data_IF_623248359773
#
_entry.id   IF_623248359773
#
_cell.length_a   1.000
_cell.length_b   1.000
_cell.length_c   1.000
_cell.angle_alpha   90.00
_cell.angle_beta   90.00
_cell.angle_gamma   90.00
#
_symmetry.space_group_name_H-M   'P 1'
#
loop_
_entity.id
_entity.type
_entity.pdbx_description
1 polymer ?
#
# COMPACT_ATOMS: atom_id res chain seq x y z
N UNK A 1 -24.09 -2.31 28.44
CA UNK A 1 -23.55 -2.73 27.24
C UNK A 1 -22.88 -2.29 26.14
N UNK A 2 -22.16 -2.20 25.22
CA UNK A 2 -21.79 -1.49 24.61
C UNK A 2 -21.99 -2.91 23.30
N UNK A 3 -23.16 -2.59 22.59
CA UNK A 3 -23.42 -4.09 21.78
C UNK A 3 -22.22 -3.19 20.51
N UNK A 4 -21.45 -4.19 20.32
CA UNK A 4 -20.56 -4.00 18.63
C UNK A 4 -20.95 -4.49 17.94
N UNK A 5 -21.90 -3.27 17.14
CA UNK A 5 -22.46 -3.58 15.99
C UNK A 5 -21.98 -4.56 14.01
N UNK A 6 -20.31 -4.24 14.39
CA UNK A 6 -20.02 -5.20 13.46
C UNK A 6 -20.05 -7.17 13.87
N UNK A 7 -20.38 -7.48 14.86
CA UNK A 7 -20.59 -8.68 15.15
C UNK A 7 -22.01 -9.01 14.63
N UNK A 8 -22.98 -8.41 14.44
CA UNK A 8 -24.38 -8.41 13.62
C UNK A 8 -24.06 -8.93 12.34
N UNK A 9 -23.05 -8.28 12.31
CA UNK A 9 -23.14 -8.26 10.58
C UNK A 9 -22.66 -9.74 10.03
N UNK A 10 -23.45 -10.80 9.31
CA UNK A 10 -22.89 -11.86 8.69
C UNK A 10 -23.16 -11.89 7.36
N UNK A 11 -22.02 -12.10 6.62
CA UNK A 11 -21.97 -12.30 4.91
C UNK A 11 -23.10 -13.33 4.64
N UNK A 12 -23.73 -13.93 5.49
CA UNK A 12 -24.34 -15.42 5.05
C UNK A 12 -25.54 -14.26 4.93
N UNK A 13 -26.35 -13.49 5.34
CA UNK A 13 -27.57 -12.68 4.96
C UNK A 13 -27.26 -11.63 3.81
N UNK A 14 -26.17 -11.64 2.92
CA UNK A 14 -26.34 -11.33 1.56
C UNK A 14 -25.83 -12.11 1.02
N UNK A 15 -26.55 -12.01 -0.28
CA UNK A 15 -26.55 -13.00 -1.40
C UNK A 15 -25.27 -12.86 -2.55
N UNK A 16 -23.90 -14.12 -1.92
CA UNK A 16 -23.32 -13.57 -2.64
C UNK A 16 -22.71 -12.97 -4.35
N UNK A 17 -24.12 -13.13 -5.01
CA UNK A 17 -23.99 -12.17 -5.83
C UNK A 17 -23.81 -11.01 -6.27
N UNK A 18 -24.23 -10.27 -4.74
CA UNK A 18 -23.77 -8.80 -4.62
C UNK A 18 -22.13 -8.59 -4.46
N UNK A 19 -21.38 -9.91 -4.31
CA UNK A 19 -20.26 -9.41 -3.55
C UNK A 19 -19.20 -9.89 -4.89
N UNK A 20 -19.53 -11.31 -5.31
CA UNK A 20 -19.13 -12.15 -6.21
C UNK A 20 -19.47 -12.26 -7.76
N UNK A 21 -19.84 -11.26 -8.51
CA UNK A 21 -20.33 -11.44 -9.85
C UNK A 21 -19.89 -12.29 -10.74
N UNK A 22 -20.63 -13.43 -11.40
CA UNK A 22 -20.33 -14.45 -12.20
C UNK A 22 -19.03 -14.10 -13.39
N UNK A 23 -19.38 -12.62 -14.05
CA UNK A 23 -18.92 -12.25 -15.20
C UNK A 23 -19.05 -10.98 -15.24
N UNK A 24 -18.46 -10.28 -16.11
CA UNK A 24 -18.17 -9.06 -16.06
C UNK A 24 -19.63 -8.13 -16.83
N UNK A 25 -20.34 -8.45 -17.21
CA UNK A 25 -21.83 -7.89 -17.22
C UNK A 25 -22.79 -7.54 -16.36
N UNK A 26 -22.59 -8.51 -15.60
CA UNK A 26 -23.46 -8.76 -14.10
C UNK A 26 -22.49 -7.43 -12.98
N UNK A 27 -21.22 -7.64 -12.82
CA UNK A 27 -20.01 -6.67 -12.26
C UNK A 27 -20.89 -5.31 -12.69
N UNK A 28 -20.90 -4.94 -14.06
CA UNK A 28 -21.03 -3.63 -14.25
C UNK A 28 -22.46 -3.06 -14.09
N UNK A 29 -23.46 -3.90 -13.85
CA UNK A 29 -25.06 -3.82 -14.01
C UNK A 29 -25.23 -3.69 -11.96
N UNK A 30 -23.99 -4.44 -11.04
CA UNK A 30 -24.40 -4.45 -9.67
C UNK A 30 -23.31 -3.29 -8.87
N UNK A 31 -22.32 -2.68 -9.66
CA UNK A 31 -21.50 -1.19 -9.35
C UNK A 31 -22.19 -0.23 -10.38
N UNK A 32 -22.58 -0.38 -11.10
CA UNK A 32 -23.33 0.95 -11.69
C UNK A 32 -23.47 2.01 -10.73
N UNK A 33 -23.70 1.62 -9.84
CA UNK A 33 -24.03 2.94 -8.65
C UNK A 33 -22.84 3.62 -7.60
N UNK A 34 -21.82 2.50 -7.87
CA UNK A 34 -20.60 2.85 -6.77
C UNK A 34 -19.59 3.96 -7.87
N UNK A 35 -19.51 4.85 -6.31
CA UNK A 35 -18.80 5.89 -6.94
C UNK A 35 -17.43 5.55 -6.91
N UNK A 36 -16.97 4.42 -6.29
CA UNK A 36 -15.10 4.02 -5.81
C UNK A 36 -15.65 2.31 -6.37
N UNK A 37 -14.60 2.03 -7.32
CA UNK A 37 -14.49 0.20 -7.30
C UNK A 37 -14.86 -0.17 -5.83
N UNK A 38 -15.15 -1.65 -5.72
CA UNK A 38 -15.26 -2.00 -4.63
C UNK A 38 -15.38 -3.32 -4.80
N UNK A 39 -14.22 -4.38 -4.16
CA UNK A 39 -14.36 -5.82 -4.07
C UNK A 39 -14.49 -6.29 -3.08
N UNK A 40 -15.11 -7.10 -2.55
CA UNK A 40 -15.21 -7.54 -1.10
C UNK A 40 -15.09 -8.89 -1.07
N UNK A 41 -14.03 -9.21 -0.47
CA UNK A 41 -13.03 -10.76 0.08
C UNK A 41 -13.89 -11.21 1.41
N UNK A 42 -13.84 -12.63 1.74
CA UNK A 42 -14.61 -13.16 2.34
C UNK A 42 -13.33 -12.90 4.01
N UNK A 43 -12.28 -13.49 3.63
CA UNK A 43 -11.01 -12.83 4.59
C UNK A 43 -9.70 -11.40 4.70
N UNK A 44 -9.75 -11.16 5.47
CA UNK A 44 -8.37 -10.16 5.37
C UNK A 44 -7.23 -10.46 4.70
N UNK A 45 -7.37 -11.84 4.74
CA UNK A 45 -6.05 -12.49 3.83
C UNK A 45 -6.16 -12.62 2.26
N UNK A 46 -7.31 -12.98 2.06
CA UNK A 46 -7.44 -13.14 0.63
C UNK A 46 -7.55 -11.68 -0.06
N UNK A 47 -7.70 -10.63 1.17
CA UNK A 47 -7.89 -9.27 0.44
C UNK A 47 -6.66 -8.97 0.37
N UNK A 48 -5.73 -8.75 1.46
CA UNK A 48 -4.13 -8.68 0.94
C UNK A 48 -3.56 -9.36 0.31
N UNK A 49 -3.64 -10.65 0.09
CA UNK A 49 -3.29 -11.47 -1.17
C UNK A 49 -3.64 -11.16 -2.64
N UNK A 50 -4.56 -10.71 -3.14
CA UNK A 50 -5.06 -10.08 -3.87
C UNK A 50 -4.38 -8.94 -4.03
N UNK A 51 -4.18 -8.05 -3.69
CA UNK A 51 -3.40 -6.89 -3.04
C UNK A 51 -2.23 -6.80 -3.37
N UNK A 52 -1.48 -7.85 -2.64
CA UNK A 52 -0.36 -7.88 -2.75
C UNK A 52 0.26 -8.63 -4.23
N UNK A 53 -0.52 -9.23 -5.68
CA UNK A 53 -0.64 -9.85 -6.57
C UNK A 53 -0.75 -8.66 -7.52
N UNK A 54 -1.51 -7.84 -7.27
CA UNK A 54 -1.97 -6.91 -8.34
C UNK A 54 -0.47 -5.51 -7.94
N UNK A 55 0.40 -5.66 -7.07
CA UNK A 55 0.95 -4.69 -6.39
C UNK A 55 2.36 -5.58 -7.19
N UNK A 56 2.59 -6.51 -7.45
CA UNK A 56 4.14 -7.63 -7.66
C UNK A 56 3.58 -7.64 -9.75
N UNK A 57 2.25 -7.30 -9.98
CA UNK A 57 2.10 -7.25 -11.42
C UNK A 57 2.55 -6.42 -12.20
N UNK A 58 2.12 -5.13 -11.65
CA UNK A 58 2.78 -3.92 -11.35
C UNK A 58 4.29 -3.57 -11.23
N UNK A 59 4.40 -4.00 -10.42
CA UNK A 59 6.26 -4.11 -10.53
C UNK A 59 6.73 -4.62 -11.29
N UNK A 60 6.27 -6.08 -11.60
CA UNK A 60 6.92 -6.92 -13.39
C UNK A 60 6.59 -6.09 -14.67
N UNK A 61 5.19 -5.40 -14.91
CA UNK A 61 5.26 -4.80 -15.83
C UNK A 61 6.21 -3.21 -16.41
N UNK A 62 6.52 -2.63 -15.11
CA UNK A 62 7.21 -1.47 -15.03
C UNK A 62 8.85 -2.03 -15.30
N UNK A 63 9.18 -3.47 -14.71
CA UNK A 63 10.17 -3.48 -14.82
C UNK A 63 10.76 -3.73 -16.26
N UNK A 64 9.76 -4.58 -17.25
CA UNK A 64 9.58 -5.19 -18.75
C UNK A 64 9.88 -4.08 -19.31
N UNK A 65 9.14 -2.87 -18.89
CA UNK A 65 8.88 -1.51 -19.66
C UNK A 65 10.30 -0.91 -19.35
N UNK A 66 10.91 -1.27 -18.84
CA UNK A 66 12.70 -0.12 -18.31
C UNK A 66 11.84 0.81 -17.15
N UNK A 67 11.04 0.76 -16.67
CA UNK A 67 10.45 2.06 -15.81
C UNK A 67 10.59 1.55 -14.21
N UNK A 68 11.06 2.90 -13.45
CA UNK A 68 10.26 2.63 -12.28
C UNK A 68 9.07 2.49 -11.95
N UNK A 69 8.53 1.66 -10.83
CA UNK A 69 7.32 1.46 -10.23
C UNK A 69 7.62 2.00 -8.49
N UNK A 70 6.40 3.31 -9.04
CA UNK A 70 6.59 4.06 -7.97
C UNK A 70 5.29 3.67 -6.98
N UNK A 71 5.72 3.46 -5.50
CA UNK A 71 4.33 2.79 -4.58
C UNK A 71 4.79 3.94 -3.49
N UNK A 72 3.76 4.55 -2.95
CA UNK A 72 3.12 5.32 -1.43
C UNK A 72 2.86 4.69 -0.93
N UNK A 73 3.53 3.71 0.15
CA UNK A 73 3.21 2.71 1.46
C UNK A 73 3.28 3.73 2.67
N UNK A 74 1.76 3.07 3.67
CA UNK A 74 1.80 3.55 5.06
C UNK A 74 2.57 2.64 5.88
N UNK A 75 2.97 2.82 7.07
CA UNK A 75 2.98 1.94 8.16
C UNK A 75 1.95 1.55 8.82
N UNK A 76 2.11 0.87 9.70
CA UNK A 76 1.30 0.45 10.96
C UNK A 76 0.72 -1.07 10.48
N UNK A 77 -0.28 -1.41 11.37
CA UNK A 77 -1.07 -2.90 11.22
C UNK A 77 -1.91 -2.86 9.91
N UNK A 78 -2.57 -1.99 9.20
CA UNK A 78 -3.72 -2.73 8.00
C UNK A 78 -2.82 -3.21 6.98
N UNK A 79 -1.82 -2.85 6.48
CA UNK A 79 -0.95 -3.10 5.41
C UNK A 79 -0.33 -4.46 5.46
N UNK A 80 -0.09 -4.90 6.83
CA UNK A 80 0.97 -6.27 7.15
C UNK A 80 0.70 -7.62 6.57
N UNK A 81 -0.36 -8.10 5.94
CA UNK A 81 -0.76 -9.00 5.47
C UNK A 81 -0.05 -8.68 3.98
N UNK A 82 -0.29 -7.78 3.19
CA UNK A 82 -0.01 -7.51 1.86
C UNK A 82 1.77 -7.29 2.22
N UNK A 83 2.43 -6.52 2.88
CA UNK A 83 3.66 -6.46 3.00
C UNK A 83 4.66 -8.38 3.14
N UNK A 84 3.63 -9.00 4.19
CA UNK A 84 4.06 -10.46 4.46
C UNK A 84 4.04 -10.99 2.89
N UNK A 85 2.96 -11.09 2.45
CA UNK A 85 2.68 -11.68 0.97
C UNK A 85 4.00 -11.21 -0.23
N UNK A 86 4.28 -10.01 -0.37
CA UNK A 86 5.20 -9.34 -0.52
C UNK A 86 6.29 -9.89 -0.58
N UNK A 87 6.79 -9.83 0.19
CA UNK A 87 8.19 -10.62 0.95
C UNK A 87 8.53 -11.77 0.24
N UNK A 88 7.23 -12.63 0.83
CA UNK A 88 7.20 -14.27 0.20
C UNK A 88 7.50 -13.97 -1.05
N UNK A 89 6.61 -13.47 -1.78
CA UNK A 89 6.39 -13.36 -3.25
C UNK A 89 8.35 -13.06 -3.69
N UNK A 90 8.78 -11.97 -2.89
CA UNK A 90 10.63 -11.76 -3.37
C UNK A 90 11.64 -13.12 -3.04
N UNK A 91 11.25 -13.70 -1.29
CA UNK A 91 12.02 -14.81 -1.73
C UNK A 91 12.03 -16.10 -2.34
N UNK A 92 10.48 -16.69 -2.53
CA UNK A 92 10.03 -17.69 -3.17
C UNK A 92 9.79 -18.19 -4.61
N UNK A 93 9.57 -16.44 -5.41
CA UNK A 93 8.82 -16.19 -6.71
C UNK A 93 9.63 -15.25 -7.66
N UNK A 94 10.91 -14.61 -7.08
CA UNK A 94 11.28 -14.21 -7.44
C UNK A 94 11.27 -12.71 -7.56
N UNK A 95 10.06 -11.86 -7.49
CA UNK A 95 9.73 -10.55 -7.26
C UNK A 95 10.74 -9.53 -7.14
N UNK A 96 11.42 -9.06 -7.80
CA UNK A 96 12.43 -8.07 -7.69
C UNK A 96 11.92 -6.86 -7.45
N UNK A 97 12.65 -6.20 -6.57
CA UNK A 97 12.10 -4.57 -6.18
C UNK A 97 13.16 -3.75 -6.71
N UNK A 98 14.77 -4.13 -7.27
CA UNK A 98 15.39 -2.71 -8.19
C UNK A 98 14.75 -2.11 -8.59
N UNK A 99 13.70 -2.21 -9.59
CA UNK A 99 12.98 -0.80 -10.25
C UNK A 99 12.07 -0.53 -9.20
N UNK A 100 11.77 -0.59 -8.16
CA UNK A 100 11.22 0.15 -7.25
C UNK A 100 11.30 1.55 -6.46
N UNK A 101 10.62 2.51 -6.54
CA UNK A 101 10.94 3.39 -5.58
C UNK A 101 9.76 3.91 -4.28
N UNK A 102 9.75 3.94 -3.19
CA UNK A 102 9.49 3.81 -2.31
C UNK A 102 9.23 5.24 -1.96
N UNK A 103 7.66 6.26 -1.34
CA UNK A 103 7.51 6.66 -0.78
C UNK A 103 6.71 6.39 0.72
N UNK A 104 7.74 7.11 1.68
CA UNK A 104 6.31 6.47 2.94
C UNK A 104 5.23 7.85 2.75
N UNK A 105 4.12 7.57 3.24
CA UNK A 105 2.98 8.09 2.99
C UNK A 105 2.98 9.28 4.12
N UNK A 106 3.03 8.94 5.47
CA UNK A 106 3.08 10.34 6.17
C UNK A 106 4.18 9.70 7.52
N UNK A 107 4.21 10.38 8.43
CA UNK A 107 5.34 9.96 9.55
C UNK A 107 4.77 11.39 10.69
N UNK A 108 5.13 11.15 11.80
CA UNK A 108 4.44 11.52 13.12
C UNK A 108 5.43 12.75 13.30
N UNK A 109 4.75 13.99 13.11
CA UNK A 109 5.84 15.36 13.81
C UNK A 109 5.94 15.94 15.16
N UNK A 110 6.26 16.53 15.65
CA UNK A 110 7.76 16.09 15.66
C UNK A 110 8.21 15.02 16.43
N UNK A 111 9.61 14.24 15.67
CA UNK A 111 9.48 12.52 16.37
C UNK A 111 10.84 12.52 16.07
N UNK A 112 11.22 11.78 16.97
CA UNK A 112 13.29 11.13 17.24
C UNK A 112 13.11 10.18 16.19
N UNK A 113 14.73 9.95 15.51
CA UNK A 113 14.91 9.09 14.55
C UNK A 113 14.71 7.51 14.86
N UNK A 114 14.86 7.01 15.66
CA UNK A 114 14.48 6.01 16.55
C UNK A 114 13.15 5.39 17.18
N UNK A 115 12.20 6.53 17.24
CA UNK A 115 11.24 6.34 17.86
C UNK A 115 10.49 5.06 17.38
N UNK A 116 10.12 4.29 18.64
CA UNK A 116 9.21 2.74 18.62
C UNK A 116 7.85 3.17 17.74
N UNK A 117 7.06 4.33 17.42
CA UNK A 117 6.05 4.46 16.83
C UNK A 117 6.36 5.60 15.81
N UNK A 118 6.97 4.95 15.15
CA UNK A 118 7.48 5.52 13.77
C UNK A 118 6.92 4.55 12.74
N UNK A 119 6.12 5.68 11.69
CA UNK A 119 5.59 4.33 10.22
C UNK A 119 6.59 4.20 9.48
N UNK A 120 7.81 4.68 9.19
CA UNK A 120 8.99 4.16 8.48
C UNK A 120 9.53 3.07 9.12
N UNK A 121 9.96 2.93 10.70
CA UNK A 121 10.56 2.03 11.26
C UNK A 121 9.66 1.01 10.71
N UNK A 122 8.27 0.85 11.26
CA UNK A 122 7.12 -0.48 11.30
C UNK A 122 7.57 -0.49 9.36
N UNK A 123 7.05 -0.13 8.47
CA UNK A 123 7.40 -0.08 6.86
C UNK A 123 8.67 -0.93 6.59
N UNK A 124 9.71 0.00 7.10
CA UNK A 124 11.36 -0.92 7.17
C UNK A 124 11.44 -2.10 7.81
N UNK A 125 10.82 -2.62 8.95
CA UNK A 125 10.82 -3.77 9.83
C UNK A 125 9.88 -4.86 8.95
N UNK A 126 8.40 -4.38 8.06
CA UNK A 126 7.91 -5.26 7.91
C UNK A 126 7.99 -5.48 6.04
N UNK A 127 8.75 -4.70 5.46
CA UNK A 127 8.69 -4.87 4.01
C UNK A 127 10.68 -4.29 3.78
N UNK A 128 10.78 -3.71 3.59
CA UNK A 128 11.77 -2.57 3.30
C UNK A 128 13.37 -3.79 3.54
N UNK A 129 13.45 -3.93 4.37
CA UNK A 129 14.94 -4.95 5.03
C UNK A 129 14.65 -6.36 4.76
N UNK A 130 13.78 -6.88 3.82
CA UNK A 130 13.23 -7.66 3.23
C UNK A 130 13.43 -8.02 1.98
N UNK A 131 13.74 -7.14 1.51
CA UNK A 131 13.52 -7.21 -0.21
C UNK A 131 14.93 -6.61 -0.82
N UNK A 132 15.04 -6.70 -2.29
CA UNK A 132 15.99 -6.22 -3.25
C UNK A 132 16.24 -5.05 -3.28
N UNK A 133 15.44 -3.94 -2.73
CA UNK A 133 15.27 -2.28 -2.87
C UNK A 133 16.79 -1.68 -3.06
N UNK A 134 16.82 -0.78 -3.90
CA UNK A 134 18.21 0.40 -3.68
C UNK A 134 17.57 1.32 -2.36
N UNK A 135 18.26 1.22 -1.57
CA UNK A 135 17.71 2.73 -0.26
C UNK A 135 17.76 3.65 -0.59
N UNK A 136 18.78 4.29 -1.89
CA UNK A 136 18.22 5.54 -2.55
C UNK A 136 17.08 5.93 -3.23
N UNK A 137 16.42 4.91 -3.12
CA UNK A 137 14.78 4.79 -3.78
C UNK A 137 14.27 4.80 -2.59
N UNK A 138 14.13 4.83 -1.54
CA UNK A 138 12.88 5.11 -0.59
C UNK A 138 13.67 6.15 0.40
N UNK A 139 12.17 7.07 0.46
CA UNK A 139 12.14 8.08 0.76
C UNK A 139 11.19 8.03 1.85
N UNK A 140 11.16 8.98 2.90
CA UNK A 140 10.14 9.70 3.92
C UNK A 140 10.07 10.69 4.59
N UNK A 141 9.26 11.54 5.20
CA UNK A 141 8.65 12.51 5.70
C UNK A 141 10.38 12.69 6.62
N UNK A 142 10.75 13.73 6.85
CA UNK A 142 11.90 14.12 8.04
C UNK A 142 10.72 15.10 9.09
N UNK A 143 10.84 14.02 9.95
CA UNK A 143 10.08 14.44 11.16
C UNK A 143 10.93 14.62 12.23
N UNK A 144 12.24 15.98 12.27
CA UNK A 144 13.29 16.35 12.76
C UNK A 144 13.13 17.80 12.30
N UNK A 145 12.44 17.78 10.59
CA UNK A 145 13.27 19.66 10.51
C UNK A 145 12.27 20.69 11.61
N UNK A 146 12.70 21.44 11.14
CA UNK A 146 12.82 22.80 11.52
C UNK A 146 10.99 23.48 11.26
N UNK A 147 10.48 23.38 12.08
CA UNK A 147 8.58 23.91 12.12
C UNK A 147 8.73 24.86 10.79
N UNK A 148 9.44 26.08 11.24
CA UNK A 148 9.21 26.48 9.86
C UNK A 148 9.53 26.69 8.34
N UNK A 149 10.74 25.55 8.20
CA UNK A 149 10.61 24.63 7.18
C UNK A 149 10.13 23.69 6.45
N UNK A 150 9.16 23.76 7.69
CA UNK A 150 7.85 22.29 6.63
C UNK A 150 7.74 22.65 5.15
N UNK A 151 6.70 23.56 5.05
CA UNK A 151 6.23 24.13 3.50
C UNK A 151 7.19 23.78 2.49
N UNK A 152 8.19 24.47 2.81
CA UNK A 152 9.43 24.27 1.74
C UNK A 152 9.91 22.75 1.48
N UNK A 153 9.93 22.07 2.59
CA UNK A 153 9.82 20.59 2.62
C UNK A 153 9.05 19.93 1.99
N UNK A 154 7.57 20.08 2.56
CA UNK A 154 6.50 19.34 1.45
C UNK A 154 6.50 19.80 0.22
N UNK A 155 7.05 21.00 -0.05
CA UNK A 155 6.63 21.24 -1.85
C UNK A 155 8.28 20.50 -2.12
N UNK A 156 9.07 20.30 -1.28
CA UNK A 156 10.52 19.13 -2.21
C UNK A 156 10.00 17.90 -2.65
N UNK A 157 9.70 17.33 -1.26
CA UNK A 157 9.06 16.36 -1.61
C UNK A 157 7.91 15.97 -2.54
N UNK A 158 7.16 16.54 -2.67
CA UNK A 158 6.27 16.88 -4.37
C UNK A 158 7.20 16.82 -5.42
N UNK A 159 7.73 17.84 -5.30
CA UNK A 159 8.65 17.27 -6.54
C UNK A 159 9.53 16.24 -6.62
N UNK A 160 10.01 15.89 -5.74
CA UNK A 160 10.42 14.41 -6.04
C UNK A 160 9.73 13.14 -6.57
N UNK A 161 8.43 13.15 -5.91
CA UNK A 161 7.63 12.52 -6.67
C UNK A 161 7.10 12.80 -8.06
N UNK A 162 6.45 13.93 -8.80
CA UNK A 162 7.08 14.19 -9.44
C UNK A 162 8.41 13.76 -10.60
N UNK A 163 9.30 14.22 -10.13
CA UNK A 163 10.69 13.74 -10.85
C UNK A 163 10.89 12.33 -11.42
N UNK A 164 10.13 11.64 -10.46
CA UNK A 164 9.83 10.04 -11.03
C UNK A 164 8.80 9.82 -11.69
N UNK A 165 7.68 10.44 -12.18
CA UNK A 165 6.27 10.90 -12.88
C UNK A 165 5.46 10.33 -12.29
N UNK A 166 5.33 11.04 -10.82
CA UNK A 166 4.39 10.54 -10.19
C UNK A 166 4.51 8.80 -9.26
N UNK A 167 3.11 8.74 -8.58
CA UNK A 167 2.52 7.41 -7.77
C UNK A 167 2.16 6.70 -8.48
N UNK A 168 2.51 5.68 -8.80
CA UNK A 168 1.56 4.45 -9.60
C UNK A 168 0.45 4.25 -8.95
N UNK A 169 1.17 3.23 -7.26
CA UNK A 169 -0.28 3.20 -6.11
C UNK A 169 0.45 3.26 -4.94
N UNK A 170 -0.59 3.61 -4.74
CA UNK A 170 -1.07 4.13 -2.73
C UNK A 170 -1.73 3.33 -2.47
N UNK A 171 -1.18 2.70 -1.37
CA UNK A 171 -1.27 1.91 -0.30
C UNK A 171 -1.87 2.46 0.81
N UNK A 172 -3.26 2.68 1.51
CA UNK A 172 -3.62 3.63 2.24
C UNK A 172 -4.10 2.53 4.15
#
# INVERSE_FOLDING_TARGET
MKTNLSSQITLNRVSPRYYRPENAFERSVLTRLEKIPTDIYESAEEGANQIALDIAQLIRDKQKAGRFCVLALAGGNSPRNVYADLVRMHQEEGLSFRNVVIFNLYEYYPLAPNAINSNFNALKEMLIDHVDIDKQNVFTPDSTIAKDAIFEYCRLYEQRIESFGGIDIALL
#
